data_IF_966110377355
#
_entry.id   IF_966110377355
#
_cell.length_a   1.000
_cell.length_b   1.000
_cell.length_c   1.000
_cell.angle_alpha   90.00
_cell.angle_beta   90.00
_cell.angle_gamma   90.00
#
_symmetry.space_group_name_H-M   'P 1'
#
loop_
_entity.id
_entity.type
_entity.pdbx_description
1 polymer ?
#
# COMPACT_ATOMS: atom_id res chain seq x y z
N UNK A 1 10.04 8.80 -5.03
CA UNK A 1 9.47 8.23 -6.70
C UNK A 1 8.02 7.57 -6.66
N UNK A 2 7.89 7.58 -7.67
CA UNK A 2 6.60 7.24 -8.05
C UNK A 2 6.48 5.73 -7.86
N UNK A 3 5.13 5.03 -6.91
CA UNK A 3 4.93 3.74 -6.85
C UNK A 3 4.01 3.29 -7.27
N UNK A 4 4.38 2.03 -8.84
CA UNK A 4 3.85 1.43 -9.67
C UNK A 4 3.31 0.25 -9.67
N UNK A 5 2.22 -0.66 -10.23
CA UNK A 5 1.73 -1.57 -9.85
C UNK A 5 2.71 -2.77 -10.69
N UNK A 6 3.34 -3.50 -10.60
CA UNK A 6 4.19 -4.65 -11.49
C UNK A 6 3.34 -6.10 -11.48
N UNK A 7 3.90 -7.13 -12.14
CA UNK A 7 2.99 -8.59 -11.87
C UNK A 7 3.95 -9.26 -10.42
N UNK A 8 3.19 -9.46 -9.79
CA UNK A 8 3.10 -10.39 -8.59
C UNK A 8 4.66 -11.57 -8.81
N UNK A 9 5.82 -10.87 -8.10
CA UNK A 9 7.58 -11.12 -8.11
C UNK A 9 7.42 -11.57 -7.06
N UNK A 10 7.30 -12.48 -6.22
CA UNK A 10 7.27 -13.09 -4.95
C UNK A 10 8.90 -12.96 -3.93
N UNK A 11 9.45 -13.15 -4.84
CA UNK A 11 10.79 -13.16 -4.65
C UNK A 11 11.54 -11.59 -4.84
N UNK A 12 11.07 -10.59 -5.16
CA UNK A 12 11.52 -9.48 -5.61
C UNK A 12 11.24 -8.45 -4.47
N UNK A 13 12.20 -8.13 -3.88
CA UNK A 13 12.12 -7.42 -2.38
C UNK A 13 11.83 -5.80 -2.81
N UNK A 14 12.05 -5.48 -4.05
CA UNK A 14 11.57 -4.08 -4.20
C UNK A 14 9.57 -4.07 -3.91
N UNK A 15 8.91 -5.04 -4.29
CA UNK A 15 6.93 -5.13 -4.21
C UNK A 15 7.12 -5.55 -2.68
N UNK A 16 8.09 -5.54 -1.41
CA UNK A 16 7.82 -5.92 -0.32
C UNK A 16 7.91 -4.75 0.43
N UNK A 17 6.77 -4.47 1.21
CA UNK A 17 6.39 -3.01 2.10
C UNK A 17 6.15 -3.86 3.63
N UNK A 18 6.95 -2.69 4.75
CA UNK A 18 6.69 -3.26 5.82
C UNK A 18 5.25 -2.17 6.36
N UNK A 19 4.44 -3.02 7.07
CA UNK A 19 3.39 -2.36 7.53
C UNK A 19 3.51 -2.10 9.46
N UNK A 20 3.90 -0.92 9.48
CA UNK A 20 4.13 -0.36 11.06
C UNK A 20 3.00 0.14 11.76
N UNK A 21 2.45 -0.78 12.90
CA UNK A 21 1.01 0.24 13.25
C UNK A 21 1.87 1.40 14.08
N UNK A 22 1.04 2.42 13.98
CA UNK A 22 1.35 3.64 14.90
C UNK A 22 1.09 4.17 15.94
N UNK A 23 1.40 4.93 17.17
CA UNK A 23 1.52 4.32 18.54
C UNK A 23 0.01 4.29 19.04
N UNK A 24 -0.76 5.54 18.34
CA UNK A 24 -2.01 6.07 18.44
C UNK A 24 -2.97 4.94 18.49
N UNK A 25 -2.91 4.10 17.63
CA UNK A 25 -3.80 2.90 17.56
C UNK A 25 -4.69 3.10 16.01
N UNK A 26 -4.89 2.49 14.55
CA UNK A 26 -5.40 2.48 13.94
C UNK A 26 -4.87 2.94 12.40
N UNK A 27 -3.95 3.28 12.50
CA UNK A 27 -2.87 4.21 11.25
C UNK A 27 -1.71 3.68 11.24
N UNK A 28 -1.26 3.42 10.28
CA UNK A 28 0.02 1.95 9.89
C UNK A 28 1.05 3.56 8.82
N UNK A 29 1.98 3.07 8.54
CA UNK A 29 2.91 3.08 7.84
C UNK A 29 3.23 2.11 7.23
N UNK A 30 3.14 2.68 5.84
CA UNK A 30 3.83 1.22 4.79
C UNK A 30 5.44 1.86 4.52
N UNK A 31 6.38 1.05 4.27
CA UNK A 31 7.68 1.22 3.90
C UNK A 31 8.04 0.10 3.31
N UNK A 32 9.41 0.50 2.30
CA UNK A 32 9.84 -0.35 1.46
C UNK A 32 11.03 -1.50 2.63
N UNK A 33 10.92 -2.65 2.05
CA UNK A 33 11.83 -3.74 3.29
C UNK A 33 12.96 -3.04 2.66
N UNK A 34 13.89 -2.83 1.07
CA UNK A 34 14.61 -2.50 1.16
C UNK A 34 15.02 -1.16 1.38
N UNK A 35 14.77 -0.06 1.80
CA UNK A 35 14.68 1.18 2.27
C UNK A 35 13.82 1.62 3.82
N UNK A 36 14.40 1.87 4.45
CA UNK A 36 13.32 2.34 5.77
C UNK A 36 13.15 3.59 5.90
N UNK A 37 14.28 4.13 5.30
CA UNK A 37 14.33 5.61 5.33
C UNK A 37 13.30 6.27 4.85
N UNK A 38 12.39 5.62 3.69
CA UNK A 38 11.77 5.99 2.90
C UNK A 38 10.04 5.35 3.44
N UNK A 39 8.97 6.12 2.72
CA UNK A 39 7.70 5.17 3.27
C UNK A 39 6.59 6.19 2.14
N UNK A 40 5.60 4.94 1.59
CA UNK A 40 4.45 5.51 1.03
C UNK A 40 3.89 6.80 1.54
N UNK A 41 4.25 7.56 0.44
CA UNK A 41 3.32 9.34 0.59
C UNK A 41 2.44 9.25 -0.33
N UNK A 42 2.07 10.38 -0.25
CA UNK A 42 1.03 10.89 -1.14
C UNK A 42 1.66 12.26 -1.28
N UNK A 43 1.67 12.43 -2.91
CA UNK A 43 2.37 14.07 -3.32
C UNK A 43 1.73 14.34 -4.78
N UNK A 44 1.16 15.35 -4.64
CA UNK A 44 0.58 15.29 -5.99
C UNK A 44 -0.96 14.76 -6.29
N UNK A 45 -0.89 14.07 -6.98
CA UNK A 45 -2.10 13.30 -7.25
C UNK A 45 -2.28 11.32 -7.30
N UNK A 46 -0.67 11.17 -7.08
CA UNK A 46 -0.01 9.50 -6.57
C UNK A 46 0.59 9.45 -5.35
N UNK A 47 0.64 8.10 -5.21
CA UNK A 47 1.61 7.36 -4.26
C UNK A 47 2.65 7.07 -4.97
N UNK A 48 3.58 8.08 -3.94
CA UNK A 48 5.16 7.95 -3.81
C UNK A 48 5.76 7.34 -2.98
N UNK A 49 7.39 7.24 -2.68
CA UNK A 49 8.02 6.73 -2.04
C UNK A 49 8.60 8.32 -1.59
N UNK A 50 8.41 8.53 -0.32
CA UNK A 50 8.67 10.04 0.23
C UNK A 50 9.67 9.53 2.29
N UNK A 51 10.59 10.38 2.66
CA UNK A 51 10.98 10.51 3.61
C UNK A 51 10.21 10.20 4.52
N UNK A 52 10.65 9.03 5.32
CA UNK A 52 9.40 8.61 6.41
C UNK A 52 9.46 9.66 7.61
N UNK A 53 8.03 9.50 7.93
CA UNK A 53 8.13 10.11 9.53
C UNK A 53 6.66 11.04 9.07
N UNK A 54 6.27 11.05 8.02
CA UNK A 54 4.65 12.08 7.94
C UNK A 54 3.43 11.87 7.30
N UNK A 55 3.52 10.35 6.59
CA UNK A 55 2.47 9.50 5.84
C UNK A 55 2.15 8.17 6.66
N UNK A 56 0.87 8.71 6.49
CA UNK A 56 0.04 7.39 7.73
C UNK A 56 -0.97 7.02 6.83
N UNK A 57 -1.36 5.50 7.07
CA UNK A 57 -2.56 5.01 6.65
C UNK A 57 -3.31 4.21 7.56
N UNK A 58 -4.64 4.48 6.65
CA UNK A 58 -5.17 3.41 7.48
C UNK A 58 -5.97 2.26 6.19
N UNK A 59 -5.34 0.99 7.06
CA UNK A 59 -5.44 -0.50 6.10
C UNK A 59 -7.16 -1.20 6.82
N UNK A 60 -7.88 -1.21 5.89
CA UNK A 60 -8.92 -1.80 6.11
C UNK A 60 -9.66 -3.00 5.34
N UNK A 61 -10.41 -3.98 5.56
CA UNK A 61 -10.75 -5.08 4.92
C UNK A 61 -12.39 -4.94 4.65
N UNK A 62 -12.78 -4.88 3.37
CA UNK A 62 -14.26 -4.17 2.70
C UNK A 62 -14.79 -5.21 1.80
N UNK A 63 -15.01 -6.37 1.32
CA UNK A 63 -14.63 -6.89 0.19
C UNK A 63 -13.24 -6.82 -0.88
N UNK A 64 -12.38 -6.91 -0.36
CA UNK A 64 -11.09 -6.29 -0.59
C UNK A 64 -10.35 -5.95 0.49
N UNK A 65 -8.86 -5.39 0.48
CA UNK A 65 -8.33 -4.53 1.30
C UNK A 65 -8.23 -3.03 0.82
N UNK A 66 -8.66 -2.38 1.44
CA UNK A 66 -8.89 -0.77 1.01
C UNK A 66 -7.18 0.06 2.11
N UNK A 67 -6.80 1.07 1.28
CA UNK A 67 -5.17 1.70 2.01
C UNK A 67 -6.15 3.40 1.80
N UNK A 68 -6.54 3.70 2.88
CA UNK A 68 -6.80 4.98 3.12
C UNK A 68 -6.11 5.92 3.85
N UNK A 69 -5.93 7.62 3.20
CA UNK A 69 -4.89 8.19 3.98
C UNK A 69 -5.52 8.36 5.57
N UNK A 70 -4.71 8.63 6.48
CA UNK A 70 -5.56 8.99 7.73
C UNK A 70 -6.02 10.18 8.37
N UNK A 71 -5.41 10.93 7.36
CA UNK A 71 -6.11 12.58 7.30
C UNK A 71 -6.97 13.08 6.57
N UNK A 72 -7.52 12.12 5.41
CA UNK A 72 -7.91 12.62 4.40
C UNK A 72 -8.86 11.39 3.64
N UNK A 73 -10.26 11.27 3.32
CA UNK A 73 -11.25 10.53 2.53
C UNK A 73 -10.76 9.97 1.21
N UNK A 74 -9.10 9.53 0.76
CA UNK A 74 -8.23 9.34 -0.32
C UNK A 74 -8.10 7.74 0.09
N UNK A 75 -8.41 7.64 -0.70
CA UNK A 75 -8.07 5.80 -1.26
C UNK A 75 -6.73 5.78 -2.44
N UNK A 76 -5.93 4.37 -1.95
CA UNK A 76 -4.75 4.13 -3.09
C UNK A 76 -6.02 3.45 -4.18
N UNK A 77 -5.55 3.85 -5.66
CA UNK A 77 -6.43 3.82 -6.49
C UNK A 77 -5.68 3.49 -8.01
N UNK A 78 -6.17 2.79 -8.70
CA UNK A 78 -5.60 2.54 -9.85
C UNK A 78 -6.49 2.70 -11.15
N UNK A 79 -6.19 3.77 -11.89
CA UNK A 79 -7.41 3.51 -13.20
C UNK A 79 -7.57 2.59 -13.93
N UNK A 80 -6.41 1.40 -14.17
CA UNK A 80 -6.66 0.60 -14.86
C UNK A 80 -5.80 -0.71 -14.02
N UNK A 81 -5.99 -1.84 -13.71
CA UNK A 81 -4.87 -2.72 -13.30
C UNK A 81 -4.25 -3.27 -14.33
N UNK A 82 -3.30 -2.60 -14.69
CA UNK A 82 -2.24 -2.66 -15.94
C UNK A 82 -0.84 -2.81 -15.24
N UNK A 83 0.36 -3.70 -16.02
CA UNK A 83 1.43 -3.33 -15.40
C UNK A 83 2.23 -1.67 -15.86
N UNK A 84 3.09 -1.29 -14.67
CA UNK A 84 3.36 0.06 -14.62
C UNK A 84 2.41 0.95 -14.30
N UNK A 85 1.06 0.73 -14.40
CA UNK A 85 0.13 1.69 -13.47
C UNK A 85 0.17 2.26 -12.29
N UNK A 86 0.47 3.48 -12.58
CA UNK A 86 0.64 4.16 -11.21
C UNK A 86 -0.41 4.14 -10.16
N UNK A 87 0.07 4.04 -8.94
CA UNK A 87 -1.23 4.39 -7.81
C UNK A 87 -1.53 5.78 -7.31
N UNK A 88 -2.74 6.10 -7.38
CA UNK A 88 -3.24 7.80 -7.55
C UNK A 88 -4.17 7.34 -6.31
N UNK A 89 -4.29 8.43 -5.45
CA UNK A 89 -4.94 9.04 -4.53
C UNK A 89 -6.18 9.30 -4.75
N UNK A 90 -7.47 9.14 -4.82
CA UNK A 90 -8.30 9.56 -5.14
C UNK A 90 -9.65 9.38 -4.25
N UNK A 91 -10.63 10.39 -4.33
CA UNK A 91 -11.91 10.58 -3.34
C UNK A 91 -12.53 9.73 -3.51
N UNK A 92 -13.28 9.37 -2.22
CA UNK A 92 -15.11 8.46 -2.24
C UNK A 92 -15.04 7.63 -3.02
N UNK A 93 -14.75 6.45 -3.63
CA UNK A 93 -15.11 5.47 -4.28
C UNK A 93 -14.53 4.48 -4.22
N UNK A 94 -15.54 2.89 -3.76
CA UNK A 94 -14.99 2.21 -2.87
C UNK A 94 -15.14 1.19 -4.15
N UNK A 95 -14.72 1.18 -5.43
CA UNK A 95 -14.67 0.46 -6.36
C UNK A 95 -13.84 -0.18 -6.54
N UNK A 96 -13.97 -1.71 -7.44
CA UNK A 96 -12.82 -2.61 -7.46
C UNK A 96 -11.46 -1.89 -7.40
N UNK A 97 -11.09 -0.49 -8.49
CA UNK A 97 -10.01 -0.10 -8.52
C UNK A 97 -9.23 0.49 -7.35
N UNK A 98 -10.43 0.64 -5.95
CA UNK A 98 -9.61 0.54 -4.95
C UNK A 98 -9.62 -0.29 -3.92
N UNK A 99 -9.24 -1.45 -4.61
CA UNK A 99 -9.43 -3.08 -3.72
C UNK A 99 -7.82 -3.65 -4.27
N UNK A 100 -7.22 -3.99 -3.40
CA UNK A 100 -6.24 -4.39 -2.94
C UNK A 100 -6.31 -6.18 -2.49
N UNK A 101 -5.34 -6.53 -3.01
CA UNK A 101 -5.09 -8.02 -2.50
C UNK A 101 -3.40 -7.66 -1.87
N UNK A 102 -3.50 -7.99 -0.84
CA UNK A 102 -2.16 -8.13 0.15
C UNK A 102 -2.05 -9.31 0.62
N UNK A 103 -0.53 -9.83 0.14
CA UNK A 103 -0.01 -11.11 -0.04
C UNK A 103 0.81 -10.81 1.47
N UNK A 104 0.75 -11.54 2.54
CA UNK A 104 1.15 -11.64 4.06
C UNK A 104 2.59 -12.08 4.11
N UNK A 105 3.49 -11.85 3.86
CA UNK A 105 4.82 -12.68 3.96
C UNK A 105 5.16 -12.90 5.64
N UNK A 106 5.20 -13.59 6.33
CA UNK A 106 6.17 -14.59 7.39
C UNK A 106 7.20 -15.00 7.05
N UNK A 107 8.28 -14.48 7.10
CA UNK A 107 10.06 -15.08 7.15
C UNK A 107 10.06 -15.40 8.58
N UNK A 108 10.79 -16.56 8.82
CA UNK A 108 10.89 -16.85 9.97
C UNK A 108 11.65 -15.80 10.82
N UNK A 109 11.30 -15.83 12.76
CA UNK A 109 11.69 -15.02 13.51
C UNK A 109 10.94 -13.91 13.80
N UNK A 110 11.01 -13.62 14.99
CA UNK A 110 9.67 -13.53 16.27
C UNK A 110 8.88 -12.80 15.99
N UNK A 111 7.53 -12.50 16.46
CA UNK A 111 6.15 -12.23 16.64
C UNK A 111 5.90 -10.35 16.75
N UNK A 112 7.04 -10.07 16.28
CA UNK A 112 7.54 -8.63 16.53
C UNK A 112 7.65 -7.70 15.89
N UNK A 113 7.33 -8.31 14.39
CA UNK A 113 7.71 -7.63 12.97
C UNK A 113 6.08 -7.38 12.24
N UNK A 114 5.74 -6.63 12.29
CA UNK A 114 4.31 -6.30 11.28
C UNK A 114 4.29 -7.21 10.55
N UNK A 115 3.17 -7.29 9.37
CA UNK A 115 2.83 -7.69 8.43
C UNK A 115 3.29 -7.06 7.22
N UNK A 116 4.30 -7.88 6.35
CA UNK A 116 4.82 -7.72 5.06
C UNK A 116 3.83 -7.55 3.92
N UNK A 117 3.68 -6.32 3.20
CA UNK A 117 2.46 -6.35 2.27
C UNK A 117 3.00 -6.79 0.48
N UNK A 118 2.47 -6.99 -0.36
CA UNK A 118 2.72 -7.22 -1.69
C UNK A 118 1.15 -6.81 -2.33
N UNK A 119 1.09 -5.85 -3.36
CA UNK A 119 0.17 -4.99 -3.40
C UNK A 119 -0.03 -5.48 -4.96
N UNK A 120 -1.18 -6.33 -5.13
CA UNK A 120 -2.28 -6.72 -6.28
C UNK A 120 -3.16 -5.67 -6.93
N UNK A 121 -3.94 -4.94 -8.00
CA UNK A 121 -5.08 -4.70 -7.66
C UNK A 121 -5.90 -5.53 -8.48
N UNK A 122 -7.04 -5.34 -8.00
CA UNK A 122 -8.08 -6.55 -8.17
C UNK A 122 -8.84 -6.31 -9.67
N UNK A 123 -8.11 -7.34 -10.31
CA UNK A 123 -8.74 -7.29 -11.59
C UNK A 123 -10.87 -7.28 -11.76
N UNK A 124 -11.28 -6.11 -12.07
CA UNK A 124 -12.45 -6.18 -12.69
C UNK A 124 -12.25 -7.32 -13.88
N UNK A 125 -13.33 -8.15 -13.33
CA UNK A 125 -14.10 -9.51 -14.64
C UNK A 125 -15.09 -8.20 -14.70
N UNK A 126 -15.05 -8.23 -16.25
CA UNK A 126 -16.24 -7.85 -16.85
C UNK A 126 -16.43 -9.38 -18.13
#
# INVERSE_FOLDING_TARGET
MVVTVTKLEPNDTKQHWEVVDRSDGGLQHIKPIDNTTLEAGWDGDYINTVHAGGQCWSISRNKGWAIQSGELNMYWSVDRAANRASIKAVGDVLGPQQRWILYLWVIGFPSDEGPKLCLDPVKSIQ
#
